data_IF_835923150071
#
_entry.id   IF_835923150071
#
_cell.length_a   1.000
_cell.length_b   1.000
_cell.length_c   1.000
_cell.angle_alpha   90.00
_cell.angle_beta   90.00
_cell.angle_gamma   90.00
#
_symmetry.space_group_name_H-M   'P 1'
#
loop_
_entity.id
_entity.type
_entity.pdbx_description
1 polymer ?
#
# COMPACT_ATOMS: atom_id res chain seq x y z
N UNK A 1 -14.37 -9.52 -1.99
CA UNK A 1 -15.33 -10.44 -1.54
C UNK A 1 -16.13 -10.92 -2.25
N UNK A 2 -17.36 -12.32 -2.29
CA UNK A 2 -18.59 -12.42 -2.45
C UNK A 2 -19.04 -11.54 -1.31
N UNK A 3 -20.68 -11.52 -1.38
CA UNK A 3 -21.50 -11.26 -0.54
C UNK A 3 -21.45 -11.77 0.55
N UNK A 4 -21.63 -11.42 1.95
CA UNK A 4 -22.45 -12.29 2.81
C UNK A 4 -23.43 -12.02 3.44
N UNK A 5 -24.70 -12.59 4.15
CA UNK A 5 -25.54 -12.56 4.59
C UNK A 5 -25.70 -12.66 6.04
N UNK A 6 -25.52 -12.09 7.49
CA UNK A 6 -26.22 -12.64 8.20
C UNK A 6 -27.40 -11.96 9.12
N UNK A 7 -27.90 -12.59 9.61
CA UNK A 7 -29.50 -12.75 9.34
C UNK A 7 -30.16 -11.31 8.68
N UNK A 8 -30.21 -9.91 8.79
CA UNK A 8 -31.28 -8.78 8.17
C UNK A 8 -29.74 -8.12 7.47
N UNK A 9 -28.33 -8.39 7.48
CA UNK A 9 -27.81 -7.33 7.11
C UNK A 9 -26.43 -7.96 6.32
N UNK A 10 -26.42 -7.48 5.17
CA UNK A 10 -25.84 -8.16 3.83
C UNK A 10 -23.85 -7.18 3.74
N UNK A 11 -23.18 -8.11 4.56
CA UNK A 11 -22.07 -7.79 4.11
C UNK A 11 -20.95 -7.67 3.16
N UNK A 12 -20.64 -6.61 2.22
CA UNK A 12 -19.61 -7.07 1.03
C UNK A 12 -18.38 -5.95 1.11
N UNK A 13 -18.18 -5.43 2.09
CA UNK A 13 -16.68 -5.21 1.93
C UNK A 13 -16.17 -5.59 3.57
N UNK A 14 -14.76 -5.52 3.79
CA UNK A 14 -14.27 -5.64 4.80
C UNK A 14 -12.68 -4.47 5.33
N UNK A 15 -13.43 -3.96 5.96
CA UNK A 15 -12.22 -2.68 6.19
C UNK A 15 -10.71 -3.38 7.41
N UNK A 16 -10.01 -3.42 6.45
CA UNK A 16 -8.59 -3.84 7.57
C UNK A 16 -7.54 -2.70 8.02
N UNK A 17 -7.33 -3.15 9.14
CA UNK A 17 -6.17 -2.16 10.27
C UNK A 17 -5.44 -2.33 10.20
N UNK A 18 -4.16 -2.31 10.06
CA UNK A 18 -3.24 -2.48 10.48
C UNK A 18 -2.18 -2.16 11.21
N UNK A 19 -1.22 -2.45 12.31
CA UNK A 19 -0.60 -1.59 13.12
C UNK A 19 0.98 -2.09 12.51
N UNK A 20 1.77 -0.54 11.89
CA UNK A 20 2.80 -0.82 11.19
C UNK A 20 3.71 -1.40 11.86
N UNK A 21 4.23 -1.17 13.00
CA UNK A 21 5.24 -1.46 13.83
C UNK A 21 4.98 -3.46 14.39
N UNK A 22 4.13 -3.71 15.11
CA UNK A 22 3.69 -5.03 15.79
C UNK A 22 3.14 -5.96 14.69
N UNK A 23 2.80 -5.14 13.79
CA UNK A 23 2.01 -6.29 12.96
C UNK A 23 0.71 -6.54 13.02
N UNK A 24 0.58 -5.91 14.19
CA UNK A 24 -1.19 -6.80 14.87
C UNK A 24 -2.18 -6.52 13.79
N UNK A 25 -3.29 -7.14 13.26
CA UNK A 25 -4.44 -7.04 12.38
C UNK A 25 -5.56 -6.95 12.90
N UNK A 26 -6.68 -6.15 12.34
CA UNK A 26 -8.03 -5.98 12.49
C UNK A 26 -8.89 -5.50 11.22
N UNK A 27 -9.93 -6.96 11.20
CA UNK A 27 -10.46 -6.98 10.34
C UNK A 27 -11.94 -6.05 10.65
N UNK A 28 -13.04 -5.27 9.55
CA UNK A 28 -14.33 -4.86 9.95
C UNK A 28 -15.20 -5.48 8.84
N UNK A 29 -16.23 -6.44 9.25
CA UNK A 29 -16.73 -6.76 7.64
C UNK A 29 -18.11 -5.10 7.97
N UNK A 30 -17.88 -5.08 6.78
CA UNK A 30 -19.20 -3.52 6.47
C UNK A 30 -20.23 -3.84 5.69
N UNK A 31 -21.44 -3.93 6.23
CA UNK A 31 -22.73 -4.01 5.57
C UNK A 31 -22.96 -3.56 5.97
N UNK A 32 -24.72 -3.47 5.44
CA UNK A 32 -25.81 -2.50 5.27
C UNK A 32 -27.73 -3.35 5.68
N UNK A 33 -28.26 -3.04 6.05
CA UNK A 33 -29.50 -3.73 6.21
C UNK A 33 -30.33 -3.47 4.70
N UNK A 34 -30.05 -2.75 3.54
CA UNK A 34 -30.47 -2.88 2.49
C UNK A 34 -29.28 -2.41 1.68
N UNK A 35 -29.17 -3.07 0.06
CA UNK A 35 -28.73 -2.95 -0.42
C UNK A 35 -29.12 -2.33 -1.65
N UNK A 36 -29.46 -0.98 -2.07
CA UNK A 36 -30.01 -0.58 -3.18
C UNK A 36 -28.77 -0.07 -4.01
N UNK A 37 -27.63 -0.14 -3.70
CA UNK A 37 -26.18 0.01 -4.42
C UNK A 37 -25.26 -0.01 -3.58
N UNK A 38 -24.10 -0.59 -4.23
CA UNK A 38 -23.22 -1.00 -3.50
C UNK A 38 -21.98 0.75 -2.94
N UNK A 39 -22.40 1.67 -3.22
CA UNK A 39 -21.77 3.23 -2.97
C UNK A 39 -22.53 3.28 -1.41
N UNK A 40 -23.79 3.25 -1.51
CA UNK A 40 -24.53 3.17 -0.21
C UNK A 40 -24.25 2.68 0.95
N UNK A 41 -23.28 1.54 0.63
CA UNK A 41 -22.47 0.99 2.29
C UNK A 41 -21.38 0.83 2.68
N UNK A 42 -20.51 1.57 1.76
CA UNK A 42 -19.08 2.04 1.56
C UNK A 42 -18.92 3.64 1.60
N UNK A 43 -19.78 4.65 2.95
CA UNK A 43 -19.46 5.83 3.20
C UNK A 43 -18.53 6.24 4.17
N UNK A 44 -18.26 7.16 4.06
CA UNK A 44 -17.04 7.75 5.00
C UNK A 44 -17.71 7.78 6.49
N UNK A 45 -19.01 8.34 6.66
CA UNK A 45 -19.91 7.82 8.05
C UNK A 45 -20.23 6.29 8.25
N UNK A 46 -19.97 5.42 7.72
CA UNK A 46 -19.95 3.54 7.70
C UNK A 46 -18.60 3.51 8.33
N UNK A 47 -17.74 4.58 7.39
CA UNK A 47 -16.07 3.88 7.99
C UNK A 47 -16.06 4.86 9.45
N UNK A 48 -15.93 5.64 9.87
CA UNK A 48 -15.79 6.71 10.80
C UNK A 48 -16.64 5.69 11.68
N UNK A 49 -17.67 5.17 11.72
CA UNK A 49 -18.64 4.53 13.05
C UNK A 49 -18.15 3.05 13.58
N UNK A 50 -17.24 2.39 11.54
CA UNK A 50 -17.07 1.30 12.60
C UNK A 50 -15.35 1.41 12.84
N UNK A 51 -14.36 2.54 12.47
CA UNK A 51 -13.30 2.81 13.19
C UNK A 51 -13.70 3.05 14.86
N UNK A 52 -14.46 4.19 14.93
CA UNK A 52 -14.89 4.64 16.63
C UNK A 52 -15.08 3.22 17.41
N UNK A 53 -16.14 2.08 16.88
CA UNK A 53 -16.67 1.05 17.75
C UNK A 53 -15.22 0.59 17.65
N UNK A 54 -14.24 0.13 17.15
CA UNK A 54 -13.00 -0.54 17.22
C UNK A 54 -12.33 -0.19 18.25
N UNK A 55 -11.53 1.03 17.93
CA UNK A 55 -11.07 1.47 18.73
C UNK A 55 -11.70 1.87 20.36
N UNK A 56 -12.74 2.03 20.91
CA UNK A 56 -12.96 2.63 21.84
C UNK A 56 -13.62 1.01 22.49
N UNK A 57 -13.03 0.26 21.62
CA UNK A 57 -13.52 -1.35 22.40
C UNK A 57 -12.13 -1.88 23.43
N UNK A 58 -12.38 -1.98 24.44
CA UNK A 58 -11.56 -2.72 25.64
C UNK A 58 -11.05 -3.29 25.11
N UNK A 59 -11.15 -4.47 24.26
CA UNK A 59 -10.80 -5.63 24.00
C UNK A 59 -9.99 -5.55 23.02
N UNK A 60 -10.03 -4.46 22.26
CA UNK A 60 -8.85 -4.01 21.07
C UNK A 60 -7.85 -3.72 21.52
N UNK A 61 -6.41 -4.21 21.43
CA UNK A 61 -5.05 -3.30 21.62
C UNK A 61 -4.96 -2.01 20.84
N UNK A 62 -5.10 -1.82 20.16
CA UNK A 62 -5.12 -0.29 19.05
C UNK A 62 -5.70 0.04 19.76
N UNK A 63 -4.87 1.37 19.87
CA UNK A 63 -5.21 2.42 20.54
C UNK A 63 -4.95 3.43 19.52
N UNK A 64 -5.68 4.78 19.60
CA UNK A 64 -5.74 5.88 18.70
C UNK A 64 -4.97 6.18 18.20
N UNK A 65 -3.88 6.20 16.33
CA UNK A 65 -2.93 6.34 16.32
C UNK A 65 -2.20 7.56 16.34
N UNK A 66 -1.14 8.44 16.32
CA UNK A 66 -0.78 9.45 16.02
C UNK A 66 -0.70 9.96 14.31
N UNK A 67 -0.84 8.58 13.16
CA UNK A 67 -0.75 9.00 12.17
C UNK A 67 -1.12 7.82 11.56
N UNK A 68 -2.36 8.06 10.76
CA UNK A 68 -2.98 6.88 10.43
C UNK A 68 -2.93 7.58 8.44
N UNK A 69 -2.21 6.13 8.00
CA UNK A 69 -2.11 5.99 6.44
C UNK A 69 -3.23 5.46 5.71
N UNK A 70 -4.04 6.24 4.84
CA UNK A 70 -4.60 5.63 3.91
C UNK A 70 -4.57 6.08 2.19
N UNK A 71 -5.50 5.20 1.60
CA UNK A 71 -5.41 5.79 -0.02
C UNK A 71 -6.30 7.21 -0.30
N UNK A 72 -6.59 7.57 -1.41
CA UNK A 72 -7.48 8.70 -1.39
C UNK A 72 -8.75 8.22 -2.12
N UNK A 73 -9.39 7.24 -1.75
CA UNK A 73 -10.46 6.63 -1.23
C UNK A 73 -11.41 7.74 -1.02
N UNK A 74 -12.88 7.52 -1.27
CA UNK A 74 -13.83 9.20 -0.57
C UNK A 74 -14.36 8.38 0.26
N UNK A 75 -14.44 7.29 0.64
CA UNK A 75 -14.47 6.94 2.20
C UNK A 75 -13.65 7.54 3.11
N UNK A 76 -12.58 7.96 2.88
CA UNK A 76 -11.68 8.59 3.57
C UNK A 76 -11.85 10.15 3.89
N UNK A 77 -13.11 10.45 3.20
CA UNK A 77 -13.25 12.24 3.59
C UNK A 77 -14.31 12.49 3.82
N UNK A 78 -14.72 13.45 4.92
CA UNK A 78 -15.57 14.31 5.14
C UNK A 78 -15.77 13.77 7.20
N UNK A 79 -16.41 12.66 7.09
CA UNK A 79 -16.78 12.16 8.62
C UNK A 79 -15.77 11.74 9.07
N UNK A 80 -15.18 10.22 8.67
CA UNK A 80 -13.96 10.02 8.61
C UNK A 80 -12.53 11.18 9.06
N UNK A 81 -12.63 12.09 7.79
CA UNK A 81 -11.88 12.85 8.84
C UNK A 81 -12.29 13.74 9.78
N UNK A 82 -13.33 14.26 10.49
CA UNK A 82 -13.44 15.10 11.26
C UNK A 82 -13.48 13.87 12.48
N UNK A 83 -13.86 12.37 12.05
CA UNK A 83 -13.52 12.10 13.75
C UNK A 83 -11.79 11.67 13.94
N UNK A 84 -10.94 11.99 12.90
CA UNK A 84 -9.71 11.63 12.62
C UNK A 84 -8.74 13.14 13.59
N UNK A 85 -9.95 13.97 13.18
CA UNK A 85 -9.21 15.19 14.07
C UNK A 85 -9.79 15.90 15.64
N UNK A 86 -11.34 14.95 15.96
CA UNK A 86 -11.69 14.71 17.26
C UNK A 86 -10.46 13.95 17.99
N UNK A 87 -10.09 12.79 17.83
CA UNK A 87 -8.95 12.14 18.13
C UNK A 87 -7.25 12.31 17.67
N UNK A 88 -7.06 13.34 17.28
CA UNK A 88 -5.87 13.92 17.24
C UNK A 88 -4.66 13.22 16.27
N UNK A 89 -5.76 12.45 15.59
CA UNK A 89 -4.83 11.74 14.60
C UNK A 89 -4.82 12.50 13.18
N UNK A 90 -2.97 12.20 13.03
CA UNK A 90 -2.97 12.83 11.69
C UNK A 90 -2.82 12.38 10.23
N UNK A 91 -3.72 12.58 9.34
CA UNK A 91 -4.08 11.69 8.28
C UNK A 91 -2.93 11.47 7.14
N UNK A 92 -2.12 10.95 6.75
CA UNK A 92 -1.50 10.83 5.25
C UNK A 92 -2.24 9.90 4.18
N UNK A 93 -2.32 10.79 3.17
CA UNK A 93 -2.37 9.95 2.31
C UNK A 93 -1.51 9.23 1.38
N UNK A 94 -1.65 8.12 1.14
CA UNK A 94 -0.37 7.41 0.33
C UNK A 94 -0.71 8.32 -0.97
N UNK A 95 0.93 8.34 -1.26
CA UNK A 95 1.21 8.61 -3.16
C UNK A 95 1.37 7.86 -3.67
N UNK A 96 1.31 6.60 -3.46
CA UNK A 96 1.71 5.04 -4.52
C UNK A 96 0.94 4.01 -3.94
N UNK A 97 0.83 2.92 -4.12
CA UNK A 97 0.33 1.63 -4.13
C UNK A 97 1.38 0.84 -2.81
N UNK A 98 3.01 1.56 -3.13
CA UNK A 98 3.71 0.87 -2.51
C UNK A 98 3.90 1.45 -0.85
N UNK A 99 3.18 2.82 -0.62
CA UNK A 99 3.04 2.99 0.37
C UNK A 99 1.83 2.05 1.26
N UNK A 100 0.70 1.61 0.60
CA UNK A 100 0.22 0.81 0.89
C UNK A 100 0.82 -0.91 0.75
N UNK A 101 1.42 -0.82 0.56
CA UNK A 101 2.23 -2.39 0.38
C UNK A 101 1.59 -3.63 1.52
N UNK A 102 2.15 -3.17 2.62
CA UNK A 102 1.74 -3.85 4.02
C UNK A 102 0.31 -4.03 4.11
N UNK A 103 -0.27 -3.13 3.70
CA UNK A 103 -1.66 -3.17 3.62
C UNK A 103 -2.00 -4.63 2.72
N UNK A 104 -1.95 -4.45 1.66
CA UNK A 104 -2.08 -5.21 0.27
C UNK A 104 -1.91 -6.37 0.45
N UNK A 105 -0.31 -6.45 1.07
CA UNK A 105 -0.01 -8.16 1.51
C UNK A 105 -1.16 -8.45 2.58
N UNK A 106 -1.24 -8.07 3.66
CA UNK A 106 -2.30 -8.20 4.54
C UNK A 106 -3.74 -8.71 3.42
N UNK A 107 -4.15 -7.72 2.75
CA UNK A 107 -5.70 -8.06 2.46
C UNK A 107 -5.28 -9.98 1.46
N UNK A 108 -4.36 -9.86 0.79
CA UNK A 108 -4.10 -10.92 -0.05
C UNK A 108 -4.06 -12.24 1.02
N UNK A 109 -3.16 -12.22 2.10
CA UNK A 109 -2.76 -13.27 3.02
C UNK A 109 -4.62 -13.87 3.66
N UNK A 110 -5.20 -12.44 3.93
CA UNK A 110 -6.92 -12.68 4.91
C UNK A 110 -7.55 -13.32 3.47
N UNK A 111 -7.78 -12.99 2.50
CA UNK A 111 -8.30 -13.42 1.52
C UNK A 111 -7.88 -15.19 1.17
N UNK A 112 -6.33 -15.50 1.31
CA UNK A 112 -5.85 -16.97 1.15
C UNK A 112 -6.15 -17.96 2.42
N UNK A 113 -6.69 -17.16 3.53
CA UNK A 113 -6.72 -18.27 4.98
C UNK A 113 -8.46 -17.50 4.84
N UNK A 114 -8.95 -17.28 4.51
CA UNK A 114 -10.43 -17.17 4.48
C UNK A 114 -11.17 -18.22 3.61
N UNK A 115 -10.64 -17.94 2.47
CA UNK A 115 -11.62 -18.49 1.25
C UNK A 115 -11.52 -20.62 0.91
N UNK A 116 -10.61 -20.91 1.58
CA UNK A 116 -10.01 -22.26 1.37
C UNK A 116 -11.01 -23.09 1.83
N UNK A 117 -11.50 -22.73 3.18
CA UNK A 117 -12.41 -23.54 4.21
C UNK A 117 -13.51 -23.05 3.48
N UNK A 118 -14.70 -22.33 2.52
CA UNK A 118 -15.52 -22.00 1.77
C UNK A 118 -15.31 -22.85 0.46
N UNK A 119 -13.97 -22.71 0.04
CA UNK A 119 -13.94 -23.78 -1.25
C UNK A 119 -14.60 -24.92 -0.65
N UNK A 120 -13.59 -25.68 0.24
CA UNK A 120 -14.00 -27.24 0.12
C UNK A 120 -15.32 -27.30 1.20
N UNK A 121 -16.32 -26.41 1.42
CA UNK A 121 -17.78 -27.05 1.54
C UNK A 121 -18.34 -26.46 0.86
N UNK A 122 -18.28 -25.40 -0.42
CA UNK A 122 -18.71 -25.75 -1.52
C UNK A 122 -18.31 -26.99 -2.40
N UNK A 123 -17.05 -27.12 -2.36
CA UNK A 123 -16.73 -28.65 -3.16
C UNK A 123 -17.75 -29.53 -2.68
N UNK A 124 -17.94 -30.01 -1.20
CA UNK A 124 -18.45 -31.23 -0.03
C UNK A 124 -20.12 -30.74 -0.74
N UNK A 125 -20.34 -29.39 -1.22
CA UNK A 125 -22.30 -29.33 -1.15
C UNK A 125 -22.41 -29.31 -2.74
N UNK A 126 -21.43 -29.28 -3.51
CA UNK A 126 -21.57 -29.25 -5.26
C UNK A 126 -23.34 -29.63 -5.58
N UNK A 127 -23.59 -30.73 -5.08
CA UNK A 127 -24.58 -31.82 -5.26
C UNK A 127 -25.98 -30.92 -4.86
N UNK A 128 -26.14 -29.84 -4.01
CA UNK A 128 -27.06 -28.90 -3.08
C UNK A 128 -26.87 -27.69 -4.04
N UNK A 129 -26.78 -27.32 -4.51
CA UNK A 129 -26.65 -26.33 -5.31
C UNK A 129 -26.21 -25.01 -4.17
N UNK A 130 -25.95 -25.29 -2.89
CA UNK A 130 -25.77 -24.32 -2.11
C UNK A 130 -23.77 -23.52 -2.23
N UNK A 131 -24.00 -22.40 -2.05
CA UNK A 131 -22.56 -21.51 -1.98
C UNK A 131 -22.21 -21.40 -0.61
N UNK A 132 -21.60 -21.61 -0.11
CA UNK A 132 -21.16 -21.09 1.39
C UNK A 132 -20.27 -19.51 1.08
N UNK A 133 -20.94 -18.65 2.16
CA UNK A 133 -20.64 -17.17 2.22
C UNK A 133 -20.39 -17.14 3.42
N UNK A 134 -20.36 -17.84 4.57
CA UNK A 134 -19.99 -17.62 5.53
C UNK A 134 -18.49 -16.54 6.09
N UNK A 135 -17.84 -16.13 5.23
CA UNK A 135 -16.83 -15.50 5.41
C UNK A 135 -16.83 -14.17 6.83
N UNK A 136 -17.94 -13.83 6.88
CA UNK A 136 -18.19 -12.80 8.27
C UNK A 136 -18.27 -13.35 8.76
N UNK A 137 -18.80 -14.85 9.71
CA UNK A 137 -18.47 -15.79 10.83
C UNK A 137 -17.16 -16.46 10.82
N UNK A 138 -16.06 -16.94 10.41
CA UNK A 138 -15.10 -17.14 9.83
C UNK A 138 -13.88 -15.98 10.05
N UNK A 139 -14.19 -14.93 9.58
CA UNK A 139 -13.56 -13.56 9.78
C UNK A 139 -12.60 -13.70 11.01
N UNK A 140 -13.40 -13.24 12.38
CA UNK A 140 -12.78 -13.45 13.18
C UNK A 140 -11.51 -14.32 13.66
N UNK A 141 -11.84 -15.68 13.61
CA UNK A 141 -10.93 -17.00 13.42
C UNK A 141 -9.38 -17.04 12.64
N UNK A 142 -10.00 -16.29 11.67
CA UNK A 142 -9.05 -16.19 10.71
C UNK A 142 -7.85 -15.07 11.12
N UNK A 143 -8.30 -13.96 11.48
CA UNK A 143 -7.73 -12.86 11.64
C UNK A 143 -7.04 -13.10 12.91
N UNK A 144 -7.73 -13.78 14.28
CA UNK A 144 -7.17 -14.20 15.71
C UNK A 144 -5.71 -15.06 15.27
N UNK A 145 -5.76 -16.43 14.30
CA UNK A 145 -4.88 -17.54 13.84
C UNK A 145 -4.02 -16.58 13.28
N UNK A 146 -3.81 -15.04 12.61
CA UNK A 146 -2.87 -14.49 11.62
C UNK A 146 -1.82 -13.66 12.58
N UNK A 147 -2.49 -13.08 13.81
CA UNK A 147 -2.24 -12.18 15.21
C UNK A 147 -1.91 -13.32 16.18
N UNK A 148 -1.58 -14.47 15.87
CA UNK A 148 -1.23 -15.38 17.32
C UNK A 148 -0.18 -16.14 16.66
N UNK A 149 -0.16 -15.97 15.13
CA UNK A 149 1.12 -16.82 14.19
C UNK A 149 2.85 -16.18 14.12
N UNK A 150 3.53 -16.82 14.15
CA UNK A 150 5.09 -15.82 14.18
C UNK A 150 5.19 -15.61 12.98
N UNK A 151 5.75 -14.30 12.88
CA UNK A 151 5.56 -12.69 11.68
C UNK A 151 7.04 -13.45 11.06
N UNK A 152 7.63 -14.00 9.97
CA UNK A 152 9.00 -14.18 9.86
C UNK A 152 9.19 -12.43 10.25
N UNK A 153 8.70 -11.42 9.50
CA UNK A 153 9.41 -10.52 9.41
C UNK A 153 9.99 -9.83 11.18
N UNK A 154 9.41 -9.97 11.72
CA UNK A 154 9.19 -9.71 13.51
C UNK A 154 9.83 -10.96 14.24
N UNK A 155 9.85 -12.03 13.52
CA UNK A 155 10.26 -13.09 14.13
C UNK A 155 9.17 -13.58 15.79
N UNK A 156 8.13 -12.58 16.03
CA UNK A 156 7.05 -12.93 17.34
C UNK A 156 5.67 -12.88 16.46
N UNK A 157 4.64 -13.08 17.30
CA UNK A 157 3.30 -13.36 16.88
C UNK A 157 2.94 -11.45 16.85
N UNK A 158 2.07 -10.90 16.41
CA UNK A 158 1.63 -10.25 16.62
C UNK A 158 1.17 -9.65 17.82
N UNK A 159 0.36 -10.72 18.56
CA UNK A 159 -0.58 -10.43 20.08
C UNK A 159 0.93 -10.29 20.85
N UNK A 160 2.36 -10.63 20.87
CA UNK A 160 3.10 -10.59 21.33
C UNK A 160 4.18 -9.21 21.11
N UNK A 161 3.94 -8.68 20.23
CA UNK A 161 4.67 -7.44 19.69
C UNK A 161 3.79 -6.44 19.78
N UNK A 162 2.93 -6.09 19.79
CA UNK A 162 1.76 -5.41 20.06
C UNK A 162 1.99 -4.66 21.54
N UNK A 163 2.10 -5.21 22.71
CA UNK A 163 2.65 -5.09 23.81
C UNK A 163 4.33 -4.69 24.13
N UNK A 164 4.68 -4.79 23.18
CA UNK A 164 6.53 -4.00 23.25
C UNK A 164 6.38 -2.57 22.85
N UNK A 165 7.46 -1.57 23.54
CA UNK A 165 7.74 -0.45 22.93
C UNK A 165 8.14 -0.44 21.75
N UNK A 166 9.27 -0.84 21.70
CA UNK A 166 9.69 -1.68 20.35
C UNK A 166 10.12 -3.00 20.07
N UNK A 167 9.80 -2.95 18.67
CA UNK A 167 9.69 -4.07 17.48
C UNK A 167 10.90 -4.43 16.45
N UNK A 168 11.70 -4.62 16.30
CA UNK A 168 12.68 -5.40 15.59
C UNK A 168 11.83 -5.68 14.53
N UNK A 169 12.36 -5.49 12.75
CA UNK A 169 11.74 -5.78 11.98
C UNK A 169 12.77 -6.09 10.64
N UNK A 170 12.80 -7.14 10.49
CA UNK A 170 13.64 -7.80 9.00
C UNK A 170 12.91 -6.95 7.68
N UNK A 171 13.86 -6.75 6.83
CA UNK A 171 13.25 -5.96 5.74
C UNK A 171 12.55 -6.92 4.32
N UNK A 172 11.72 -6.44 4.00
CA UNK A 172 10.74 -7.84 3.41
C UNK A 172 10.96 -8.65 1.91
N UNK A 173 11.90 -7.77 1.63
CA UNK A 173 13.47 -8.23 0.44
C UNK A 173 14.94 -8.13 1.02
N UNK A 174 15.19 -9.58 0.53
CA UNK A 174 16.93 -9.68 0.66
C UNK A 174 17.91 -8.20 0.11
N UNK A 175 18.03 -7.85 0.99
CA UNK A 175 19.10 -6.89 0.10
C UNK A 175 20.21 -7.25 -0.46
N UNK A 176 21.17 -7.56 -1.41
CA UNK A 176 22.35 -7.89 -1.71
C UNK A 176 22.96 -6.51 -1.30
N UNK A 177 23.86 -6.39 -0.74
CA UNK A 177 24.75 -5.29 -0.93
C UNK A 177 25.33 -4.73 0.46
N UNK A 178 25.37 -3.79 0.70
CA UNK A 178 25.81 -2.56 2.05
C UNK A 178 24.30 -2.02 2.27
N UNK A 179 24.13 -1.58 3.24
CA UNK A 179 23.00 -0.82 3.26
C UNK A 179 23.26 0.60 4.71
N UNK A 180 22.67 1.56 4.24
CA UNK A 180 22.41 2.51 4.88
C UNK A 180 23.92 3.26 4.67
N UNK A 181 24.55 3.18 5.95
CA UNK A 181 25.92 4.48 5.90
C UNK A 181 27.18 3.81 5.39
N UNK A 182 27.21 2.18 4.87
CA UNK A 182 28.21 1.26 4.36
C UNK A 182 27.49 1.33 2.70
N UNK A 183 26.05 2.16 2.70
CA UNK A 183 25.63 1.75 0.98
C UNK A 183 26.45 2.99 0.18
N UNK A 184 27.21 2.75 -0.83
CA UNK A 184 27.44 3.55 -1.59
C UNK A 184 26.96 4.65 -2.26
N UNK A 185 26.47 5.53 -2.04
CA UNK A 185 26.01 6.81 -2.24
C UNK A 185 26.17 7.28 -3.82
N UNK A 186 24.97 7.06 -4.84
CA UNK A 186 25.06 8.03 -5.98
C UNK A 186 25.38 9.42 -5.60
N UNK A 187 26.66 10.04 -6.25
CA UNK A 187 26.97 11.67 -6.55
C UNK A 187 25.46 12.34 -6.87
N UNK A 188 25.15 13.98 -6.73
CA UNK A 188 24.08 14.71 -6.88
C UNK A 188 24.60 14.75 -8.23
N UNK A 189 25.32 14.73 -8.85
CA UNK A 189 26.03 15.11 -10.40
C UNK A 189 25.81 14.29 -11.15
N UNK A 190 25.06 13.25 -11.44
CA UNK A 190 25.36 11.64 -11.80
C UNK A 190 23.48 12.18 -12.42
N UNK A 191 23.75 11.88 -13.75
CA UNK A 191 22.19 11.96 -14.54
C UNK A 191 21.13 10.30 -14.30
N UNK A 192 20.37 10.09 -14.35
CA UNK A 192 19.91 8.98 -14.03
C UNK A 192 18.22 8.49 -14.62
N UNK A 193 18.35 7.55 -15.12
CA UNK A 193 17.07 6.95 -15.53
C UNK A 193 16.29 6.03 -14.25
N UNK A 194 15.11 6.27 -14.26
CA UNK A 194 14.42 5.34 -12.68
C UNK A 194 13.55 4.21 -14.10
N UNK A 195 13.20 3.11 -12.65
CA UNK A 195 12.57 2.08 -13.59
C UNK A 195 11.36 2.26 -13.51
N UNK A 196 10.61 1.58 -14.91
CA UNK A 196 9.34 2.38 -14.62
C UNK A 196 8.29 0.78 -14.24
N UNK A 197 7.24 1.28 -13.34
CA UNK A 197 6.45 0.15 -13.19
C UNK A 197 5.02 0.28 -13.70
N UNK A 198 4.33 -0.82 -14.06
CA UNK A 198 3.41 -0.65 -14.87
C UNK A 198 2.01 0.55 -14.25
N UNK A 199 2.21 1.38 -13.31
CA UNK A 199 1.60 2.18 -13.39
C UNK A 199 1.69 3.48 -13.31
N UNK A 200 3.04 3.23 -13.68
CA UNK A 200 4.10 4.72 -14.65
C UNK A 200 4.12 5.22 -16.26
N UNK A 201 3.36 3.74 -16.93
CA UNK A 201 2.98 3.93 -18.20
C UNK A 201 1.26 4.36 -18.55
N UNK A 202 1.42 4.96 -19.33
CA UNK A 202 -0.21 5.59 -19.32
C UNK A 202 -0.78 4.38 -20.44
N UNK A 203 -2.10 3.88 -20.32
CA UNK A 203 -3.03 2.72 -19.81
C UNK A 203 -2.39 1.92 -19.03
N UNK A 204 -1.59 1.74 -18.16
CA UNK A 204 -2.01 0.84 -16.91
C UNK A 204 -1.26 -0.94 -17.05
N UNK A 205 -1.18 -1.13 -18.29
CA UNK A 205 -0.83 -2.43 -18.58
C UNK A 205 0.39 -2.18 -19.69
N UNK A 206 1.51 -3.42 -18.77
CA UNK A 206 2.52 -3.36 -19.86
C UNK A 206 2.42 -3.79 -20.77
N UNK A 207 3.15 -3.88 -21.73
CA UNK A 207 3.21 -4.36 -23.58
C UNK A 207 4.64 -4.69 -23.35
N UNK A 208 5.00 -6.04 -23.85
CA UNK A 208 6.39 -6.60 -24.08
C UNK A 208 7.11 -5.99 -24.99
N UNK A 209 7.17 -4.41 -25.27
CA UNK A 209 7.54 -3.66 -26.16
C UNK A 209 7.83 -2.39 -25.46
N UNK A 210 6.98 -2.18 -24.02
CA UNK A 210 7.69 -1.46 -23.10
C UNK A 210 8.60 -1.05 -22.73
N UNK A 211 9.18 0.22 -22.61
CA UNK A 211 10.47 0.62 -22.06
C UNK A 211 10.43 0.21 -20.55
N UNK A 212 11.59 -0.58 -19.89
CA UNK A 212 11.91 -0.38 -18.95
C UNK A 212 12.16 0.53 -17.98
N UNK A 213 12.75 1.59 -18.59
CA UNK A 213 13.28 2.45 -17.70
C UNK A 213 12.46 4.04 -18.54
N UNK A 214 12.26 5.07 -17.55
CA UNK A 214 12.01 6.25 -17.39
C UNK A 214 12.75 6.75 -18.97
N UNK A 215 11.76 7.22 -19.94
CA UNK A 215 11.89 7.73 -21.33
C UNK A 215 13.03 9.32 -20.85
N UNK A 216 12.76 10.24 -20.02
CA UNK A 216 13.33 11.51 -19.38
C UNK A 216 14.18 10.97 -18.57
N UNK A 217 15.39 11.80 -18.27
CA UNK A 217 16.44 11.84 -17.75
C UNK A 217 16.07 13.24 -16.19
N UNK A 218 17.40 12.37 -15.21
CA UNK A 218 16.81 13.06 -14.04
C UNK A 218 17.91 13.47 -13.39
N UNK A 219 18.31 14.59 -12.26
CA UNK A 219 19.14 15.06 -11.61
C UNK A 219 18.53 14.11 -9.99
N UNK A 220 19.79 13.84 -9.33
CA UNK A 220 19.60 13.48 -7.50
C UNK A 220 19.32 14.96 -7.34
N UNK A 221 17.85 15.15 -6.82
CA UNK A 221 17.83 16.27 -6.35
C UNK A 221 18.47 16.16 -4.45
N UNK A 222 17.20 15.03 -4.20
CA UNK A 222 18.13 14.80 -2.43
C UNK A 222 17.72 12.91 -2.37
N UNK A 223 18.83 12.94 -1.51
CA UNK A 223 18.79 11.69 -0.70
C UNK A 223 19.23 11.34 0.63
N UNK A 224 18.58 10.77 1.15
CA UNK A 224 18.39 10.34 2.69
C UNK A 224 18.93 8.84 2.84
N UNK A 225 19.60 8.87 4.16
CA UNK A 225 20.24 7.85 4.70
C UNK A 225 19.89 7.37 6.08
N UNK A 226 19.63 6.01 6.21
CA UNK A 226 19.19 6.04 7.46
C UNK A 226 20.10 4.53 7.74
N UNK A 227 20.46 3.98 9.06
CA UNK A 227 20.89 3.04 9.74
C UNK A 227 20.11 1.80 8.96
N UNK A 228 20.97 0.56 8.58
CA UNK A 228 19.61 -0.75 7.88
C UNK A 228 18.99 -0.11 7.44
N UNK A 229 18.64 0.67 6.61
CA UNK A 229 17.91 0.52 5.31
C UNK A 229 18.61 1.85 4.30
N UNK A 230 18.27 1.39 2.86
CA UNK A 230 18.96 1.23 1.64
C UNK A 230 18.58 3.22 1.57
N UNK A 231 19.57 3.15 0.84
CA UNK A 231 19.08 4.95 0.64
C UNK A 231 18.51 5.49 -0.75
N UNK A 232 17.57 6.19 0.06
CA UNK A 232 16.05 6.82 -0.60
C UNK A 232 16.78 8.12 -1.61
N UNK A 233 16.71 8.04 -3.00
CA UNK A 233 16.82 9.26 -3.85
C UNK A 233 15.14 9.60 -4.03
N UNK A 234 15.56 10.96 -4.33
CA UNK A 234 14.35 11.92 -4.74
C UNK A 234 15.12 12.98 -6.02
N UNK A 235 13.96 12.51 -7.16
CA UNK A 235 14.21 12.91 -8.38
C UNK A 235 13.77 14.06 -9.11
N UNK A 236 14.75 14.72 -9.77
CA UNK A 236 13.57 16.52 -10.42
C UNK A 236 14.16 15.87 -11.66
N UNK A 237 13.31 16.20 -12.83
CA UNK A 237 13.26 16.06 -14.29
C UNK A 237 14.32 17.13 -14.46
N UNK A 238 15.68 16.75 -15.77
CA UNK A 238 15.92 17.91 -16.70
C UNK A 238 15.50 18.16 -17.57
N UNK A 239 15.35 19.84 -17.53
CA UNK A 239 14.42 20.56 -18.37
C UNK A 239 15.65 20.05 -19.57
N UNK A 240 14.71 19.43 -20.92
CA UNK A 240 15.12 19.46 -21.99
C UNK A 240 14.87 20.41 -23.05
N UNK A 241 15.69 21.90 -23.32
CA UNK A 241 15.30 22.33 -24.83
C UNK A 241 14.75 24.24 -23.79
N UNK A 242 15.44 25.17 -24.11
CA UNK A 242 15.25 26.48 -23.68
C UNK A 242 13.73 26.91 -24.94
N UNK A 243 12.38 27.03 -24.23
CA UNK A 243 11.60 27.42 -25.71
C UNK A 243 11.05 28.55 -24.99
N UNK A 244 11.00 29.70 -25.29
CA UNK A 244 10.95 31.21 -25.42
C UNK A 244 9.41 31.29 -24.23
N UNK A 245 8.81 30.12 -23.36
CA UNK A 245 8.27 30.64 -22.24
C UNK A 245 8.06 30.02 -20.99
N UNK A 246 8.54 30.79 -20.08
CA UNK A 246 8.57 30.53 -19.06
C UNK A 246 8.19 29.44 -17.79
N UNK A 247 7.32 28.77 -18.10
CA UNK A 247 6.15 27.89 -18.16
C UNK A 247 6.15 26.13 -18.05
N UNK A 248 7.75 26.06 -18.15
CA UNK A 248 7.90 24.26 -17.78
C UNK A 248 7.83 23.80 -16.47
N UNK A 249 6.41 22.96 -16.34
CA UNK A 249 6.69 22.76 -14.84
C UNK A 249 7.47 21.38 -14.91
N UNK A 250 8.44 21.34 -14.34
CA UNK A 250 9.66 20.39 -13.86
C UNK A 250 8.78 19.06 -13.20
N UNK A 251 8.73 17.62 -13.96
CA UNK A 251 7.97 16.94 -13.26
C UNK A 251 9.21 16.25 -12.01
N UNK A 252 8.56 16.05 -11.24
CA UNK A 252 9.07 15.59 -9.97
C UNK A 252 8.38 14.11 -9.94
N UNK A 253 8.84 12.80 -9.93
CA UNK A 253 8.34 11.82 -9.65
C UNK A 253 7.91 11.57 -8.21
N UNK A 254 6.52 11.51 -7.68
CA UNK A 254 5.64 11.02 -6.62
C UNK A 254 6.28 10.40 -5.30
N UNK A 255 7.42 9.57 -5.45
CA UNK A 255 8.09 8.81 -5.00
C UNK A 255 9.61 8.82 -4.99
N UNK A 256 10.02 8.30 -3.98
CA UNK A 256 11.55 8.09 -4.00
C UNK A 256 11.88 6.60 -4.43
N UNK A 257 13.37 6.55 -4.69
CA UNK A 257 13.92 5.28 -5.50
C UNK A 257 15.23 4.75 -4.37
N UNK A 258 15.57 3.55 -4.85
CA UNK A 258 16.66 3.14 -4.22
C UNK A 258 17.52 2.74 -5.55
N UNK A 259 18.77 2.27 -4.70
CA UNK A 259 20.07 2.29 -6.05
C UNK A 259 19.47 1.74 -7.31
N UNK A 260 19.14 0.63 -6.89
CA UNK A 260 18.74 -0.90 -7.80
C UNK A 260 17.49 0.00 -8.88
N UNK A 261 16.65 0.54 -8.85
CA UNK A 261 15.70 1.19 -9.44
C UNK A 261 16.16 2.22 -10.26
N UNK A 262 17.70 2.65 -9.96
CA UNK A 262 18.42 3.96 -10.58
C UNK A 262 19.37 3.16 -12.01
N UNK A 263 19.37 3.93 -12.68
CA UNK A 263 20.17 3.17 -14.46
C UNK A 263 21.03 5.00 -14.29
N UNK A 264 22.53 4.69 -14.22
CA UNK A 264 23.23 6.00 -13.89
C UNK A 264 23.67 6.36 -15.28
N UNK A 265 23.20 7.48 -16.36
CA UNK A 265 23.64 7.67 -17.65
C UNK A 265 24.97 8.60 -18.20
N UNK A 266 25.61 7.43 -19.08
CA UNK A 266 26.87 8.11 -19.22
C UNK A 266 27.20 9.57 -19.58
N UNK A 267 27.58 10.21 -19.48
CA UNK A 267 28.13 11.70 -19.68
C UNK A 267 28.33 11.56 -21.52
N UNK A 268 28.60 10.61 -21.98
CA UNK A 268 28.64 10.09 -23.33
C UNK A 268 27.61 9.51 -23.96
N UNK A 269 26.58 9.52 -23.38
CA UNK A 269 24.81 9.05 -24.04
C UNK A 269 24.60 10.04 -25.02
N UNK A 270 24.65 9.61 -25.98
CA UNK A 270 23.79 10.42 -27.26
C UNK A 270 22.42 10.18 -27.25
N UNK A 271 21.35 11.02 -27.43
CA UNK A 271 20.22 10.94 -27.75
C UNK A 271 20.10 10.29 -29.27
N UNK A 272 19.05 9.38 -29.90
CA UNK A 272 18.69 9.78 -30.94
C UNK A 272 18.67 10.74 -32.17
N UNK A 273 19.15 11.22 -33.39
CA UNK A 273 19.22 12.25 -33.86
C UNK A 273 17.74 12.88 -34.30
N UNK A 274 17.39 14.12 -34.17
CA UNK A 274 16.25 14.35 -34.31
C UNK A 274 15.45 14.67 -35.20
N UNK A 275 16.04 14.27 -36.63
CA UNK A 275 15.13 13.81 -37.89
C UNK A 275 14.51 12.47 -37.52
N UNK A 276 14.64 11.37 -36.58
CA UNK A 276 13.95 10.85 -36.15
C UNK A 276 12.43 10.84 -35.80
N UNK A 277 11.99 12.48 -35.63
CA UNK A 277 10.62 12.59 -35.21
C UNK A 277 10.43 13.48 -36.73
N UNK A 278 10.94 13.54 -37.49
CA UNK A 278 10.58 13.89 -39.09
C UNK A 278 9.49 13.23 -39.86
N UNK A 279 8.09 12.30 -39.13
CA UNK A 279 7.51 11.83 -40.46
C UNK A 279 6.39 13.12 -41.03
#
# INVERSE_FOLDING_TARGET
MLYDKVGRITYLFCLNIMDVASRYKVSIPIGAYSVKDRQGILTSKTIARALKVKYDNPECPLVWPKLLITDRGSEFKGQYEVLMMEHNVKIQKAKSKRTMGIIERYNRTLVEKLFPSQDASDLLSLHLNDRTRAWVKNLPLVVENINNSITRQIGISPVEAIEKEEVFAKPSYSHNGLIGFDEEKLSSNVLVRYLLYPGDLEGGRRHADDLNWSPHIYHIRQSMIQKNKPVLYWLEEVPFGLIDNDDYILKRPERSFVREELMVIPFDTELPPQWVLSN
#
